data_IF_270554963236
#
_entry.id   IF_270554963236
#
_cell.length_a   1.000
_cell.length_b   1.000
_cell.length_c   1.000
_cell.angle_alpha   90.00
_cell.angle_beta   90.00
_cell.angle_gamma   90.00
#
_symmetry.space_group_name_H-M   'P 1'
#
loop_
_entity.id
_entity.type
_entity.pdbx_description
1 polymer ?
#
# COMPACT_ATOMS: atom_id res chain seq x y z
N UNK A 1 -1.73 -7.04 -42.43
CA UNK A 1 -2.11 -9.12 -43.10
C UNK A 1 -0.19 -9.38 -43.05
N UNK A 2 0.00 -9.65 -41.92
CA UNK A 2 -0.21 -10.96 -40.76
C UNK A 2 0.80 -12.31 -41.59
N UNK A 3 1.88 -12.19 -40.88
CA UNK A 3 2.51 -13.50 -41.16
C UNK A 3 3.06 -14.23 -39.36
N UNK A 4 2.74 -15.71 -39.29
CA UNK A 4 2.37 -16.10 -38.78
C UNK A 4 3.40 -16.54 -37.30
N UNK A 5 2.98 -16.72 -36.24
CA UNK A 5 3.49 -17.44 -34.74
C UNK A 5 3.44 -18.98 -34.76
N UNK A 6 4.88 -19.40 -34.38
CA UNK A 6 5.01 -20.75 -34.47
C UNK A 6 5.17 -21.24 -33.07
N UNK A 7 3.85 -22.18 -32.55
CA UNK A 7 3.80 -22.29 -31.61
C UNK A 7 4.34 -23.78 -31.28
N UNK A 8 5.46 -24.25 -30.04
CA UNK A 8 5.91 -25.51 -29.63
C UNK A 8 4.86 -26.80 -29.26
N UNK A 9 5.69 -28.14 -29.59
CA UNK A 9 4.74 -28.92 -29.37
C UNK A 9 4.58 -29.63 -27.97
N UNK A 10 3.28 -29.95 -28.06
CA UNK A 10 2.61 -30.41 -26.87
C UNK A 10 2.72 -32.07 -26.64
N UNK A 11 3.07 -32.31 -25.13
CA UNK A 11 3.59 -33.97 -25.35
C UNK A 11 2.84 -34.45 -24.15
N UNK A 12 2.11 -35.21 -24.62
CA UNK A 12 0.87 -35.86 -23.69
C UNK A 12 0.98 -37.57 -23.80
N UNK A 13 0.93 -38.23 -22.21
CA UNK A 13 1.11 -39.49 -22.02
C UNK A 13 0.57 -39.87 -20.64
N UNK A 14 -0.83 -39.83 -20.22
CA UNK A 14 -1.07 -40.83 -20.01
C UNK A 14 -1.02 -41.33 -18.62
N UNK A 15 -2.21 -41.68 -18.32
CA UNK A 15 -2.43 -42.23 -16.86
C UNK A 15 -2.57 -43.93 -16.98
N UNK A 16 -2.58 -44.55 -16.06
CA UNK A 16 -3.57 -45.17 -14.85
C UNK A 16 -3.78 -45.29 -13.87
N UNK A 17 -4.59 -45.46 -13.28
CA UNK A 17 -5.35 -45.75 -11.80
C UNK A 17 -5.84 -47.03 -11.80
N UNK A 18 -5.67 -47.59 -10.45
CA UNK A 18 -6.98 -48.11 -10.04
C UNK A 18 -7.01 -48.12 -8.79
N UNK A 19 -8.25 -47.30 -8.29
CA UNK A 19 -9.15 -47.93 -6.91
C UNK A 19 -8.56 -48.07 -5.27
N UNK A 20 -8.94 -47.00 -4.73
CA UNK A 20 -10.31 -47.56 -3.82
C UNK A 20 -9.18 -47.62 -1.95
N UNK A 21 -9.53 -46.33 -1.16
CA UNK A 21 -10.55 -46.75 0.10
C UNK A 21 -10.69 -45.29 0.88
N UNK A 22 -11.59 -45.27 1.51
CA UNK A 22 -11.98 -43.96 2.23
C UNK A 22 -11.54 -44.00 3.66
N UNK A 23 -10.92 -43.11 4.23
CA UNK A 23 -10.51 -42.93 5.10
C UNK A 23 -10.48 -41.16 5.72
N UNK A 24 -11.70 -41.01 6.46
CA UNK A 24 -12.09 -39.84 7.56
C UNK A 24 -11.22 -38.52 7.61
N UNK A 25 -12.06 -37.87 7.23
CA UNK A 25 -11.68 -36.16 7.45
C UNK A 25 -11.25 -35.77 9.03
N UNK A 26 -10.22 -35.32 9.70
CA UNK A 26 -9.60 -35.51 10.59
C UNK A 26 -9.65 -33.14 10.58
N UNK A 27 -10.87 -32.98 11.32
CA UNK A 27 -10.78 -31.34 11.43
C UNK A 27 -9.55 -31.33 12.75
N UNK A 28 -8.94 -30.39 12.19
CA UNK A 28 -7.97 -29.77 13.25
C UNK A 28 -8.28 -28.27 13.30
N UNK A 29 -8.24 -27.53 15.04
CA UNK A 29 -9.33 -26.73 15.18
C UNK A 29 -7.92 -25.01 14.54
N UNK A 30 -8.26 -23.99 14.08
CA UNK A 30 -7.17 -22.83 14.12
C UNK A 30 -7.55 -22.02 15.03
N UNK A 31 -6.22 -21.94 15.50
CA UNK A 31 -5.53 -21.10 16.89
C UNK A 31 -4.89 -19.75 15.86
N UNK A 32 -5.77 -18.76 16.06
CA UNK A 32 -5.34 -17.56 16.35
C UNK A 32 -4.55 -16.54 15.67
N UNK A 33 -4.56 -15.62 15.20
CA UNK A 33 -3.67 -14.97 14.62
C UNK A 33 -2.82 -14.16 15.40
N UNK A 34 -1.53 -14.47 16.10
CA UNK A 34 -0.71 -13.39 16.56
C UNK A 34 -0.17 -12.01 15.87
N UNK A 35 -0.46 -11.05 16.40
CA UNK A 35 0.05 -9.73 16.32
C UNK A 35 1.84 -9.77 17.03
N UNK A 36 2.40 -9.58 15.47
CA UNK A 36 3.46 -9.09 15.76
C UNK A 36 4.90 -9.80 15.14
N UNK A 37 5.40 -9.36 13.87
CA UNK A 37 6.33 -10.31 13.08
C UNK A 37 8.01 -10.37 13.87
N UNK A 38 7.94 -11.53 14.16
CA UNK A 38 8.80 -11.96 14.59
C UNK A 38 10.26 -11.55 13.44
N UNK A 39 11.53 -10.96 13.87
CA UNK A 39 12.19 -11.22 13.06
C UNK A 39 12.85 -12.50 12.61
N UNK A 40 13.10 -13.03 11.18
CA UNK A 40 13.40 -14.53 10.86
C UNK A 40 14.58 -14.73 11.02
N UNK A 41 14.50 -16.29 11.83
CA UNK A 41 15.51 -16.84 12.37
C UNK A 41 16.86 -17.07 11.41
N UNK A 42 18.06 -17.69 11.64
CA UNK A 42 19.41 -17.42 11.03
C UNK A 42 19.27 -18.43 10.14
N UNK A 43 18.37 -18.98 9.43
CA UNK A 43 17.96 -19.76 8.21
C UNK A 43 18.07 -19.24 7.24
N UNK A 44 18.69 -18.67 6.06
CA UNK A 44 18.27 -17.87 4.54
C UNK A 44 16.75 -18.30 4.79
N UNK A 45 16.17 -17.32 4.45
CA UNK A 45 14.51 -17.49 3.34
C UNK A 45 15.28 -17.31 2.34
N UNK A 46 14.64 -18.16 0.96
CA UNK A 46 14.89 -18.34 0.09
C UNK A 46 14.26 -17.14 -0.59
N UNK A 47 15.32 -16.43 -1.00
CA UNK A 47 14.84 -14.87 -1.92
C UNK A 47 14.05 -15.18 -2.67
N UNK A 48 13.28 -14.49 -3.94
CA UNK A 48 12.96 -14.52 -5.13
C UNK A 48 14.45 -14.04 -5.77
N UNK A 49 14.66 -14.37 -6.92
CA UNK A 49 16.02 -14.46 -8.25
C UNK A 49 16.34 -12.37 -8.11
N UNK A 50 15.32 -12.26 -8.35
CA UNK A 50 14.58 -10.61 -8.37
C UNK A 50 15.49 -10.08 -7.08
N UNK A 51 14.92 -10.29 -6.20
CA UNK A 51 15.68 -9.94 -4.67
C UNK A 51 16.93 -10.01 -4.32
N UNK A 52 17.54 -11.22 -4.63
CA UNK A 52 18.74 -11.62 -4.80
C UNK A 52 19.57 -11.04 -5.46
N UNK A 53 18.84 -10.42 -7.09
CA UNK A 53 19.70 -9.19 -7.59
C UNK A 53 19.84 -8.02 -7.13
N UNK A 54 19.07 -7.74 -6.37
CA UNK A 54 19.13 -6.33 -5.51
C UNK A 54 19.89 -6.11 -4.14
N UNK A 55 19.92 -7.30 -3.76
CA UNK A 55 21.11 -7.71 -2.53
C UNK A 55 22.48 -7.46 -3.15
N UNK A 56 22.62 -8.17 -4.49
CA UNK A 56 24.03 -8.60 -5.17
C UNK A 56 24.41 -7.15 -5.86
N UNK A 57 23.32 -6.09 -5.83
CA UNK A 57 23.51 -4.80 -6.32
C UNK A 57 23.98 -3.77 -5.15
N UNK A 58 23.45 -3.99 -3.83
CA UNK A 58 24.00 -3.23 -2.78
C UNK A 58 25.06 -3.90 -2.45
N UNK A 59 25.85 -5.41 -2.73
CA UNK A 59 26.61 -5.96 -1.91
C UNK A 59 28.21 -4.85 -3.17
N UNK A 60 27.62 -5.16 -4.45
CA UNK A 60 28.66 -4.73 -5.19
C UNK A 60 29.02 -2.98 -5.03
N UNK A 61 27.87 -1.78 -4.86
CA UNK A 61 28.01 -0.83 -4.36
C UNK A 61 28.82 -0.80 -2.98
N UNK A 62 28.73 -1.34 -1.82
CA UNK A 62 29.41 -1.30 -1.10
C UNK A 62 31.29 -1.76 -1.21
N UNK A 63 31.45 -2.64 -2.21
CA UNK A 63 32.49 -3.22 -2.69
C UNK A 63 33.36 -2.11 -3.28
N UNK A 64 32.81 -1.85 -4.26
CA UNK A 64 33.64 -0.65 -4.97
C UNK A 64 33.60 0.68 -4.31
N UNK A 65 32.93 1.19 -3.34
CA UNK A 65 33.38 1.69 -2.38
C UNK A 65 34.58 1.51 -1.63
N UNK A 66 35.06 0.68 -0.74
CA UNK A 66 35.79 0.26 -0.31
C UNK A 66 37.18 -0.09 -1.16
N UNK A 67 36.98 -0.38 -2.47
CA UNK A 67 37.90 -0.14 -3.55
C UNK A 67 38.12 1.01 -4.85
N UNK A 68 37.58 1.66 -4.07
CA UNK A 68 37.39 3.24 -4.99
C UNK A 68 38.45 3.71 -5.24
N UNK A 69 39.95 3.71 -4.77
CA UNK A 69 41.31 3.74 -5.14
C UNK A 69 41.49 3.30 -6.32
N UNK A 70 41.65 1.65 -5.92
CA UNK A 70 42.07 0.82 -7.38
C UNK A 70 41.37 0.90 -8.37
N UNK A 71 39.92 1.10 -8.05
CA UNK A 71 39.26 1.49 -9.47
C UNK A 71 39.17 2.84 -10.43
N UNK A 72 39.69 4.01 -9.44
CA UNK A 72 40.21 5.17 -10.17
C UNK A 72 41.59 5.50 -10.90
N UNK A 73 42.49 4.22 -10.16
CA UNK A 73 44.01 3.94 -10.81
C UNK A 73 43.52 3.41 -12.29
N UNK A 74 42.46 2.19 -12.40
CA UNK A 74 42.25 1.40 -13.15
C UNK A 74 41.70 2.35 -14.19
N UNK A 75 40.71 3.41 -14.08
CA UNK A 75 40.08 4.31 -14.77
C UNK A 75 41.01 5.38 -15.47
N UNK A 76 41.84 5.91 -14.63
CA UNK A 76 43.00 7.41 -15.49
C UNK A 76 43.86 6.37 -16.10
N UNK A 77 44.43 5.43 -16.34
CA UNK A 77 44.87 4.37 -17.36
C UNK A 77 43.78 4.34 -18.18
N UNK A 78 42.19 3.97 -17.88
CA UNK A 78 41.64 3.37 -19.30
C UNK A 78 41.23 4.87 -19.82
N UNK A 79 41.26 6.10 -19.63
CA UNK A 79 40.84 7.32 -19.85
C UNK A 79 41.85 7.48 -21.38
N UNK A 80 41.46 7.71 -22.33
CA UNK A 80 41.73 7.89 -24.00
C UNK A 80 42.36 6.62 -24.16
N UNK A 81 42.31 5.20 -24.09
CA UNK A 81 42.38 4.12 -24.10
C UNK A 81 41.32 3.04 -24.80
N UNK A 82 40.50 2.83 -25.80
CA UNK A 82 39.36 1.89 -26.02
C UNK A 82 40.08 0.62 -25.93
N UNK A 83 40.29 0.25 -27.41
CA UNK A 83 40.98 -0.91 -27.69
C UNK A 83 42.22 -2.07 -27.26
N UNK A 84 43.56 -0.77 -26.46
CA UNK A 84 44.35 -1.16 -25.90
C UNK A 84 44.40 -1.52 -24.81
N UNK A 85 43.14 -1.23 -23.67
CA UNK A 85 43.48 -1.04 -22.20
C UNK A 85 43.33 -2.14 -21.74
N UNK A 86 43.43 -3.60 -22.34
CA UNK A 86 43.58 -4.60 -21.69
C UNK A 86 44.95 -5.18 -21.44
N UNK A 87 46.02 -4.86 -22.35
CA UNK A 87 47.51 -5.06 -22.77
C UNK A 87 48.22 -4.30 -21.66
N UNK A 88 47.26 -2.81 -21.86
CA UNK A 88 48.58 -1.59 -21.34
C UNK A 88 48.17 -0.95 -20.02
N UNK A 89 47.01 -1.44 -19.51
CA UNK A 89 46.50 -1.06 -18.30
C UNK A 89 46.35 -2.29 -17.46
N UNK A 90 46.96 -3.71 -17.64
CA UNK A 90 47.15 -4.95 -17.60
C UNK A 90 47.31 -5.10 -15.88
N UNK A 91 48.54 -4.39 -15.32
CA UNK A 91 48.98 -4.57 -13.82
C UNK A 91 48.14 -3.43 -12.71
N UNK A 92 47.41 -2.02 -13.57
CA UNK A 92 46.40 -1.76 -12.59
C UNK A 92 45.28 -2.37 -12.82
N UNK A 93 44.40 -2.71 -13.97
CA UNK A 93 43.70 -4.21 -13.88
C UNK A 93 43.37 -5.49 -12.85
N UNK A 94 45.04 -5.93 -12.41
CA UNK A 94 45.34 -6.75 -11.59
C UNK A 94 44.83 -6.34 -10.38
N UNK A 95 45.71 -5.17 -10.02
CA UNK A 95 45.76 -4.57 -8.54
C UNK A 95 44.32 -4.29 -8.41
N UNK A 96 43.20 -3.52 -9.54
CA UNK A 96 41.58 -3.44 -8.59
C UNK A 96 40.82 -4.64 -8.57
N UNK A 97 41.45 -5.62 -9.48
CA UNK A 97 40.81 -6.98 -9.30
C UNK A 97 40.83 -8.24 -8.00
N UNK A 98 42.70 -7.24 -7.78
CA UNK A 98 42.73 -8.20 -6.12
C UNK A 98 42.24 -7.68 -4.61
N UNK A 99 41.86 -6.64 -4.84
CA UNK A 99 41.16 -5.81 -4.02
C UNK A 99 39.65 -6.38 -4.27
N UNK A 100 38.78 -6.32 -4.96
CA UNK A 100 37.42 -6.59 -5.45
C UNK A 100 37.55 -8.21 -4.76
N UNK A 101 38.45 -9.04 -5.17
CA UNK A 101 38.48 -10.37 -4.48
C UNK A 101 38.34 -10.33 -2.99
N UNK A 102 39.50 -9.55 -2.54
CA UNK A 102 39.59 -9.70 -1.18
C UNK A 102 38.25 -9.26 -0.19
N UNK A 103 37.57 -8.31 -0.86
CA UNK A 103 36.15 -7.92 -0.64
C UNK A 103 34.78 -8.97 -0.92
N UNK A 104 35.46 -9.89 -1.91
CA UNK A 104 34.51 -11.04 -1.90
C UNK A 104 34.28 -12.04 -1.06
N UNK A 105 33.86 -12.15 0.33
CA UNK A 105 33.66 -12.54 1.22
C UNK A 105 32.34 -13.00 1.48
N UNK A 106 31.24 -14.68 1.46
CA UNK A 106 30.25 -14.49 2.11
C UNK A 106 29.65 -13.66 3.17
N UNK A 107 30.08 -13.32 4.18
CA UNK A 107 30.16 -12.51 5.00
C UNK A 107 29.51 -11.31 4.37
N UNK A 108 30.20 -10.44 3.48
CA UNK A 108 29.98 -9.05 3.19
C UNK A 108 28.57 -9.56 2.53
N UNK A 109 28.51 -10.24 1.69
CA UNK A 109 27.46 -10.33 1.06
C UNK A 109 26.02 -11.10 2.61
N UNK A 110 26.25 -11.83 3.35
CA UNK A 110 25.34 -11.67 4.42
C UNK A 110 24.48 -10.45 4.95
N UNK A 111 25.57 -9.47 5.04
CA UNK A 111 26.02 -8.20 5.68
C UNK A 111 24.94 -7.27 5.29
N UNK A 112 25.24 -7.23 3.88
CA UNK A 112 24.30 -7.04 1.95
C UNK A 112 22.88 -7.17 2.77
N UNK A 113 22.35 -8.59 3.05
CA UNK A 113 21.64 -9.25 2.83
C UNK A 113 20.77 -8.29 3.59
N UNK A 114 21.17 -8.57 5.08
CA UNK A 114 20.92 -7.85 6.39
C UNK A 114 20.38 -6.06 6.56
N UNK A 115 21.17 -5.20 6.05
CA UNK A 115 20.64 -4.02 5.36
C UNK A 115 20.06 -3.68 4.23
N UNK A 116 19.64 -4.62 3.20
CA UNK A 116 18.87 -4.83 2.33
C UNK A 116 17.26 -5.60 3.28
N UNK A 117 17.29 -6.23 4.21
CA UNK A 117 16.33 -6.76 4.76
C UNK A 117 16.03 -5.28 6.18
N UNK A 118 16.89 -4.58 6.59
CA UNK A 118 16.65 -3.45 7.18
C UNK A 118 16.02 -2.04 6.75
N UNK A 119 16.01 -1.77 5.59
CA UNK A 119 15.27 -1.00 4.83
C UNK A 119 14.60 -1.56 4.10
N UNK A 120 14.12 -2.35 3.86
CA UNK A 120 12.55 -3.22 3.94
C UNK A 120 11.62 -3.15 4.86
N UNK A 121 11.94 -3.06 5.55
CA UNK A 121 11.46 -3.04 7.44
C UNK A 121 11.17 -1.60 7.75
N UNK A 122 12.14 -0.79 7.72
CA UNK A 122 11.94 0.70 6.95
C UNK A 122 11.39 1.48 6.98
N UNK A 123 11.00 1.27 5.36
CA UNK A 123 10.41 1.36 4.17
C UNK A 123 8.49 0.83 4.21
N UNK A 124 8.67 -0.31 4.85
CA UNK A 124 7.12 -0.60 5.79
C UNK A 124 7.03 0.06 6.92
N UNK A 125 7.98 0.28 8.11
CA UNK A 125 7.39 1.10 9.13
C UNK A 125 7.16 2.27 8.78
N UNK A 126 7.72 2.93 7.86
CA UNK A 126 7.32 4.43 7.55
C UNK A 126 5.79 4.48 6.47
N UNK A 127 5.66 3.25 6.20
CA UNK A 127 4.26 3.56 5.62
C UNK A 127 3.28 3.12 6.44
N UNK A 128 3.52 2.15 7.49
CA UNK A 128 2.41 1.79 8.30
C UNK A 128 2.39 3.39 9.45
N UNK A 129 3.66 3.96 9.77
CA UNK A 129 3.08 5.27 10.51
C UNK A 129 2.68 6.69 9.37
N UNK A 130 2.71 6.48 8.27
CA UNK A 130 2.10 7.91 7.64
C UNK A 130 0.47 7.05 7.28
N UNK A 131 0.34 5.64 7.03
CA UNK A 131 -1.26 5.25 7.02
C UNK A 131 -1.69 6.02 8.29
N UNK A 132 -1.35 5.21 9.56
CA UNK A 132 -1.81 5.79 11.02
C UNK A 132 -1.85 7.34 11.25
N UNK A 133 -0.85 8.29 10.63
CA UNK A 133 -1.26 9.49 10.45
C UNK A 133 -2.14 10.03 9.70
N UNK A 134 -2.77 9.38 8.78
CA UNK A 134 -3.67 9.49 7.56
C UNK A 134 -4.99 9.05 8.63
N UNK A 135 -4.76 7.80 9.21
CA UNK A 135 -6.36 7.66 9.41
C UNK A 135 -6.96 8.76 10.96
N UNK A 136 -5.54 8.84 11.96
CA UNK A 136 -5.93 9.83 12.72
C UNK A 136 -6.88 11.14 12.23
N UNK A 137 -5.91 11.62 10.92
CA UNK A 137 -6.39 12.86 10.11
C UNK A 137 -8.02 12.34 9.60
N UNK A 138 -8.22 11.41 9.09
CA UNK A 138 -9.83 10.65 8.69
C UNK A 138 -10.54 10.77 9.90
N UNK A 139 -10.12 10.20 10.73
CA UNK A 139 -11.31 10.59 12.32
C UNK A 139 -11.25 12.46 12.64
N UNK A 140 -10.29 13.07 12.63
CA UNK A 140 -10.16 14.10 12.67
C UNK A 140 -11.22 15.17 11.93
N UNK A 141 -10.94 14.79 10.60
CA UNK A 141 -11.47 15.04 9.17
C UNK A 141 -13.41 15.04 9.80
N UNK A 142 -13.11 13.43 9.78
CA UNK A 142 -14.75 13.19 10.12
C UNK A 142 -15.74 13.51 11.32
N UNK A 143 -15.30 13.51 12.39
CA UNK A 143 -15.31 14.86 13.62
C UNK A 143 -15.39 16.32 13.40
N UNK A 144 -14.91 16.93 12.75
CA UNK A 144 -15.20 18.25 11.94
C UNK A 144 -16.16 18.69 11.00
N UNK A 145 -16.06 17.73 10.10
CA UNK A 145 -17.48 17.51 9.22
C UNK A 145 -18.73 16.99 9.67
N UNK A 146 -18.52 17.22 11.03
CA UNK A 146 -20.25 16.63 12.27
C UNK A 146 -20.41 15.39 11.70
N UNK A 147 -19.87 13.90 10.75
CA UNK A 147 -20.10 12.66 10.69
C UNK A 147 -19.90 12.05 11.17
N UNK A 148 -20.48 11.73 12.42
CA UNK A 148 -19.66 11.33 13.86
C UNK A 148 -21.02 10.26 13.48
N UNK A 149 -20.85 8.99 13.15
CA UNK A 149 -21.80 7.88 13.25
C UNK A 149 -22.52 7.51 11.59
N UNK A 150 -21.71 8.59 10.25
CA UNK A 150 -21.83 8.50 9.01
C UNK A 150 -20.75 7.36 8.27
N UNK A 151 -20.36 6.69 9.03
CA UNK A 151 -18.97 5.10 8.76
C UNK A 151 -19.87 4.32 8.12
N UNK A 152 -21.49 4.75 7.96
CA UNK A 152 -21.81 4.02 6.88
C UNK A 152 -22.31 2.40 7.44
N UNK A 153 -21.76 2.31 8.70
CA UNK A 153 -22.44 1.19 10.07
C UNK A 153 -23.74 1.31 9.76
N UNK A 154 -24.36 0.00 10.54
CA UNK A 154 -25.61 0.30 10.34
C UNK A 154 -25.85 0.80 11.22
N UNK A 155 -25.82 1.26 12.68
CA UNK A 155 -26.32 2.34 13.96
C UNK A 155 -26.33 3.58 13.26
N UNK A 156 -25.23 4.35 12.57
CA UNK A 156 -25.25 5.28 11.91
C UNK A 156 -25.93 5.42 10.53
N UNK A 157 -26.62 4.11 9.90
CA UNK A 157 -27.83 4.52 9.05
C UNK A 157 -29.35 4.58 9.54
N UNK A 158 -29.32 4.29 10.74
CA UNK A 158 -30.71 4.48 11.63
C UNK A 158 -30.49 5.48 12.04
N UNK A 159 -29.65 6.41 12.69
CA UNK A 159 -29.63 7.60 12.79
C UNK A 159 -29.84 8.81 11.93
N UNK A 160 -29.26 8.25 10.58
CA UNK A 160 -29.87 9.11 9.85
C UNK A 160 -31.25 9.57 9.69
N UNK A 161 -31.89 8.14 9.40
CA UNK A 161 -33.22 7.76 9.21
C UNK A 161 -33.87 8.39 9.83
N UNK A 162 -33.72 8.30 11.65
CA UNK A 162 -34.15 8.74 12.22
C UNK A 162 -34.19 10.21 12.38
N UNK A 163 -33.33 11.03 12.22
CA UNK A 163 -32.89 12.55 11.85
C UNK A 163 -33.88 13.21 11.00
N UNK A 164 -34.06 11.90 9.56
CA UNK A 164 -34.92 12.58 8.62
C UNK A 164 -36.52 12.49 8.84
N UNK A 165 -36.88 11.26 9.60
CA UNK A 165 -38.36 11.26 10.31
C UNK A 165 -38.59 12.29 11.24
N UNK A 166 -37.47 12.66 11.80
CA UNK A 166 -38.20 13.96 12.95
C UNK A 166 -38.03 14.95 11.88
N UNK A 167 -37.52 15.16 10.84
CA UNK A 167 -37.33 16.30 10.22
C UNK A 167 -38.64 16.27 9.15
N UNK A 168 -39.28 15.44 8.56
CA UNK A 168 -40.17 15.00 8.04
C UNK A 168 -41.79 15.25 9.14
N UNK A 169 -41.63 14.77 10.16
CA UNK A 169 -42.94 15.32 11.21
C UNK A 169 -42.71 16.51 11.54
N UNK A 170 -41.46 17.40 11.54
CA UNK A 170 -41.74 18.68 11.77
C UNK A 170 -42.63 19.55 11.22
N UNK A 171 -41.67 18.83 9.65
CA UNK A 171 -42.53 19.80 8.27
C UNK A 171 -44.04 19.30 8.09
N UNK A 172 -44.38 18.37 8.57
CA UNK A 172 -45.63 18.13 8.70
C UNK A 172 -46.61 18.40 9.79
N UNK A 173 -45.76 19.06 11.34
CA UNK A 173 -46.75 19.80 11.72
C UNK A 173 -46.40 21.78 11.77
N UNK A 174 -45.70 21.50 10.83
CA UNK A 174 -46.16 23.36 10.05
C UNK A 174 -46.62 23.56 9.71
N UNK A 175 -47.79 24.08 10.18
CA UNK A 175 -48.70 25.21 9.52
C UNK A 175 -48.40 25.59 8.06
N UNK A 176 -49.89 25.48 7.06
CA UNK A 176 -49.64 26.06 5.62
C UNK A 176 -49.81 27.47 6.06
N UNK A 177 -48.63 27.51 5.41
CA UNK A 177 -48.85 29.10 4.96
C UNK A 177 -48.61 30.11 3.71
N UNK A 178 -49.54 30.32 3.14
CA UNK A 178 -50.19 31.40 2.13
C UNK A 178 -50.12 32.53 1.98
N UNK A 179 -49.31 33.14 1.33
CA UNK A 179 -48.90 34.56 1.18
C UNK A 179 -47.91 34.69 2.56
N UNK A 180 -47.34 34.05 3.16
CA UNK A 180 -46.60 34.65 4.49
C UNK A 180 -46.90 34.28 5.45
N UNK A 181 -48.22 34.05 5.73
CA UNK A 181 -49.27 34.20 6.83
C UNK A 181 -49.31 32.57 7.32
N UNK A 182 -49.39 32.06 8.24
CA UNK A 182 -49.71 30.56 9.23
C UNK A 182 -51.33 30.86 9.08
N UNK A 183 -52.22 30.23 8.94
CA UNK A 183 -53.85 29.79 8.96
C UNK A 183 -54.45 30.74 10.08
N UNK A 184 -54.16 30.62 10.72
CA UNK A 184 -54.60 30.93 12.15
C UNK A 184 -54.57 32.64 12.56
N UNK A 185 -53.43 32.79 11.62
CA UNK A 185 -53.27 34.59 12.27
C UNK A 185 -53.33 35.67 10.54
N UNK A 186 -54.49 34.77 9.80
CA UNK A 186 -54.71 35.34 8.48
C UNK A 186 -56.18 36.33 9.04
N UNK A 187 -56.30 37.51 8.32
CA UNK A 187 -57.07 38.43 8.75
C UNK A 187 -58.77 37.76 7.97
N UNK A 188 -59.45 37.23 8.85
CA UNK A 188 -60.89 37.22 8.24
C UNK A 188 -61.52 38.48 7.34
N UNK A 189 -62.78 37.99 6.21
CA UNK A 189 -62.60 39.40 5.61
C UNK A 189 -63.38 40.11 6.33
N UNK A 190 -64.62 39.82 6.95
CA UNK A 190 -65.70 40.17 8.32
C UNK A 190 -64.67 41.16 8.88
N UNK A 191 -63.46 40.90 9.38
CA UNK A 191 -62.68 41.20 10.28
C UNK A 191 -62.12 42.98 10.05
N UNK A 192 -61.64 42.51 8.69
CA UNK A 192 -61.03 43.58 8.08
C UNK A 192 -61.99 44.79 8.08
N UNK A 193 -63.04 44.28 7.47
CA UNK A 193 -64.14 45.65 7.03
C UNK A 193 -64.89 46.37 8.32
N UNK A 194 -64.90 45.24 9.65
CA UNK A 194 -65.09 45.95 10.90
C UNK A 194 -63.83 47.21 11.20
N UNK A 195 -62.72 46.66 11.24
CA UNK A 195 -61.39 47.27 11.56
C UNK A 195 -61.22 48.36 11.08
N UNK A 196 -61.49 49.01 9.26
CA UNK A 196 -62.20 50.01 8.25
C UNK A 196 -63.04 50.75 9.01
N UNK A 197 -64.33 50.37 9.53
CA UNK A 197 -65.36 50.66 9.69
C UNK A 197 -65.10 51.39 11.25
N UNK A 198 -64.23 50.97 12.01
CA UNK A 198 -63.94 51.91 12.92
C UNK A 198 -63.04 52.80 12.72
N UNK A 199 -62.46 52.93 12.21
CA UNK A 199 -61.71 53.88 11.73
C UNK A 199 -62.13 55.29 11.52
N UNK A 200 -63.53 55.25 11.01
CA UNK A 200 -64.16 56.70 10.42
C UNK A 200 -65.07 57.18 11.56
#
# INVERSE_FOLDING_TARGET
>A
MAAVAMDPPTGRSSSPSPSASPHTMASLPAKSPSAGLPMPSPNPLPLSASQEAQVRDLYYERVRKQCSEEIKAFADCALGRTFSVVFKCRDKNNEMNACLRSHATPRALDEAREEWFAMRQERAAERAAKAARKAEQEKLMREWWGLEGADGSQAGREDIQAKRRRYEESRRHRPERIGGLPAKDRPRFDDATADEATKR
#
